data_IF_075051901859
#
_entry.id   IF_075051901859
#
_cell.length_a   1.000
_cell.length_b   1.000
_cell.length_c   1.000
_cell.angle_alpha   90.00
_cell.angle_beta   90.00
_cell.angle_gamma   90.00
#
_symmetry.space_group_name_H-M   'P 1'
#
loop_
_entity.id
_entity.type
_entity.pdbx_description
1 polymer ?
#
# COMPACT_ATOMS: atom_id res chain seq x y z
N UNK A 1 -7.26 -5.28 -13.14
CA UNK A 1 -7.78 -6.46 -12.01
C UNK A 1 -8.11 -5.88 -10.72
N UNK A 2 -8.64 -6.69 -10.19
CA UNK A 2 -8.58 -6.06 -8.28
C UNK A 2 -6.90 -6.28 -7.93
N UNK A 3 -6.42 -5.54 -7.26
CA UNK A 3 -5.12 -5.14 -6.65
C UNK A 3 -5.31 -6.26 -5.73
N UNK A 4 -3.70 -7.23 -5.48
CA UNK A 4 -3.44 -7.79 -4.82
C UNK A 4 -3.84 -7.61 -2.82
N UNK A 5 -4.03 -8.40 -2.17
CA UNK A 5 -3.99 -8.42 -0.84
C UNK A 5 -2.41 -8.10 -0.23
N UNK A 6 -1.69 -8.18 -0.92
CA UNK A 6 -0.33 -7.83 -0.40
C UNK A 6 0.38 -6.75 -0.77
N UNK A 7 1.54 -6.90 -0.45
CA UNK A 7 2.31 -5.73 -0.67
C UNK A 7 2.81 -5.81 -2.08
N UNK A 8 2.79 -4.44 -2.80
CA UNK A 8 3.67 -5.09 -4.40
C UNK A 8 4.53 -3.60 -4.74
N UNK A 9 5.45 -4.17 -5.27
CA UNK A 9 6.35 -3.33 -5.65
C UNK A 9 6.23 -2.85 -7.00
N UNK A 10 6.44 -1.48 -6.71
CA UNK A 10 5.73 -0.47 -7.95
C UNK A 10 6.80 0.70 -8.13
N UNK A 11 7.25 1.01 -9.34
CA UNK A 11 7.94 2.23 -9.74
C UNK A 11 6.83 3.75 -9.75
N UNK A 12 7.35 4.56 -8.91
CA UNK A 12 6.68 5.63 -8.74
C UNK A 12 7.30 6.87 -9.09
N UNK A 13 7.32 8.12 -9.55
CA UNK A 13 8.23 9.76 -9.65
C UNK A 13 8.19 10.41 -8.44
N UNK A 14 9.58 10.52 -8.30
CA UNK A 14 9.63 11.90 -7.21
C UNK A 14 9.40 12.80 -7.67
N UNK A 15 8.76 13.74 -6.98
CA UNK A 15 8.17 14.67 -7.89
C UNK A 15 8.99 16.01 -7.54
N UNK A 16 10.23 15.96 -6.40
CA UNK A 16 11.19 16.92 -6.40
C UNK A 16 12.34 16.61 -7.27
N UNK A 17 12.77 15.54 -7.08
CA UNK A 17 13.74 15.07 -8.24
C UNK A 17 13.63 14.74 -9.47
N UNK A 18 12.27 15.05 -10.09
CA UNK A 18 11.80 14.11 -11.22
C UNK A 18 12.21 12.97 -11.68
N UNK A 19 12.53 11.88 -10.86
CA UNK A 19 13.14 10.43 -10.81
C UNK A 19 12.33 8.98 -10.28
N UNK A 20 12.97 8.22 -11.16
CA UNK A 20 11.99 6.87 -10.34
C UNK A 20 12.23 6.85 -8.77
N UNK A 21 10.96 6.27 -8.63
CA UNK A 21 11.65 5.96 -6.98
C UNK A 21 10.60 4.41 -6.75
N UNK A 22 11.41 3.42 -6.14
CA UNK A 22 10.53 2.28 -5.73
C UNK A 22 9.31 3.09 -4.56
N UNK A 23 7.68 2.35 -4.93
CA UNK A 23 7.00 2.30 -4.14
C UNK A 23 6.69 1.11 -3.54
N UNK A 24 6.08 0.96 -2.37
CA UNK A 24 5.04 -0.09 -2.25
C UNK A 24 3.65 0.23 -1.81
N UNK A 25 2.68 -0.47 -2.26
CA UNK A 25 1.44 -0.20 -2.29
C UNK A 25 0.39 -1.38 -2.01
N UNK A 26 -0.71 -1.51 -1.34
CA UNK A 26 -1.45 -2.40 -1.02
C UNK A 26 -3.20 -2.38 -1.30
N UNK A 27 -3.89 -2.35 -1.57
CA UNK A 27 -5.19 -2.42 -2.05
C UNK A 27 -6.19 -3.90 -1.58
N UNK A 28 -7.00 -4.30 -0.84
CA UNK A 28 -8.00 -5.23 -0.44
C UNK A 28 -9.36 -4.78 -1.08
N UNK A 29 -9.59 -3.15 -1.91
CA UNK A 29 -10.83 -2.91 -2.39
C UNK A 29 -11.06 -3.79 -3.59
N UNK A 30 -11.77 -4.52 -3.54
CA UNK A 30 -12.12 -5.16 -5.01
C UNK A 30 -12.95 -6.42 -4.60
N UNK A 31 -12.75 -7.31 -3.28
CA UNK A 31 -13.78 -8.38 -2.84
C UNK A 31 -14.95 -8.13 -3.45
N UNK A 32 -16.06 -9.42 -3.84
CA UNK A 32 -17.05 -9.02 -4.68
C UNK A 32 -18.07 -8.64 -3.82
N UNK A 33 -19.29 -8.13 -3.57
CA UNK A 33 -19.99 -8.23 -2.95
C UNK A 33 -20.56 -9.30 -2.31
N UNK A 34 -20.53 -8.89 -1.13
CA UNK A 34 -20.19 -10.37 -0.21
C UNK A 34 -19.67 -9.79 1.41
N UNK A 35 -20.02 -10.92 2.38
CA UNK A 35 -19.32 -10.12 3.89
C UNK A 35 -18.07 -9.93 3.77
N UNK A 36 -17.77 -9.05 4.85
CA UNK A 36 -16.25 -8.69 4.90
C UNK A 36 -15.71 -9.93 5.02
N UNK A 37 -14.34 -9.70 4.29
CA UNK A 37 -13.48 -10.44 4.15
C UNK A 37 -12.73 -10.44 5.35
N UNK A 38 -11.75 -11.71 6.21
CA UNK A 38 -11.35 -11.54 7.07
C UNK A 38 -10.37 -10.30 7.31
N UNK A 39 -10.17 -10.49 8.66
CA UNK A 39 -8.89 -8.71 8.92
C UNK A 39 -8.13 -8.85 7.97
N UNK A 40 -7.40 -8.02 7.00
CA UNK A 40 -6.02 -7.85 6.13
C UNK A 40 -5.14 -7.65 7.07
N UNK A 41 -4.05 -8.96 6.67
CA UNK A 41 -2.96 -8.53 7.44
C UNK A 41 -1.58 -8.56 6.62
N UNK A 42 -1.59 -7.68 6.10
CA UNK A 42 -0.38 -7.39 5.22
C UNK A 42 0.86 -6.97 5.92
N UNK A 43 2.33 -7.16 6.00
CA UNK A 43 3.22 -7.14 6.34
C UNK A 43 4.55 -6.48 5.27
N UNK A 44 4.99 -5.64 5.43
CA UNK A 44 6.30 -5.82 4.69
C UNK A 44 7.33 -4.94 5.73
N UNK A 45 9.07 -5.53 5.06
CA UNK A 45 9.74 -5.69 5.99
C UNK A 45 10.83 -5.34 4.80
N UNK A 46 11.45 -4.03 5.41
CA UNK A 46 13.30 -3.74 4.58
C UNK A 46 13.91 -4.60 4.78
N UNK A 47 15.01 -4.47 3.93
CA UNK A 47 16.43 -5.57 4.78
C UNK A 47 16.97 -4.72 5.75
N UNK A 48 17.90 -5.21 5.89
CA UNK A 48 18.47 -4.85 7.48
C UNK A 48 19.42 -3.59 7.28
N UNK A 49 19.10 -3.32 7.87
CA UNK A 49 19.89 -1.58 8.18
C UNK A 49 21.05 -1.50 9.13
N UNK A 50 22.34 -1.66 9.09
CA UNK A 50 23.17 -1.34 10.04
C UNK A 50 23.26 -0.10 10.91
N UNK A 51 23.05 -0.07 11.98
CA UNK A 51 23.14 1.28 12.87
C UNK A 51 24.08 1.98 13.00
N UNK A 52 25.30 1.16 12.60
CA UNK A 52 26.70 2.39 12.83
C UNK A 52 27.18 2.66 13.61
N UNK A 53 26.83 2.37 14.96
CA UNK A 53 27.12 3.04 16.77
C UNK A 53 26.08 4.40 16.81
N UNK A 54 25.24 4.67 15.42
CA UNK A 54 23.95 5.08 16.43
C UNK A 54 22.89 5.11 17.57
N UNK A 55 22.76 5.81 18.20
CA UNK A 55 22.30 5.93 19.73
C UNK A 55 20.76 5.99 19.10
N UNK A 56 20.43 6.81 18.45
CA UNK A 56 18.81 7.03 18.00
C UNK A 56 18.62 7.07 16.18
N UNK A 57 18.12 6.38 15.92
CA UNK A 57 17.45 6.07 14.45
C UNK A 57 16.21 7.08 14.13
N UNK A 58 16.29 7.53 13.50
CA UNK A 58 14.45 8.29 13.00
C UNK A 58 14.21 7.69 11.53
N UNK A 59 12.87 7.47 11.21
CA UNK A 59 12.59 7.03 10.26
C UNK A 59 11.29 7.91 9.71
N UNK A 60 11.26 8.72 8.23
CA UNK A 60 10.12 9.30 7.70
C UNK A 60 9.99 8.45 6.84
N UNK A 61 8.41 8.67 6.80
CA UNK A 61 7.81 7.86 5.98
C UNK A 61 6.56 8.56 4.88
N UNK A 62 6.66 8.48 3.69
CA UNK A 62 5.84 9.68 3.30
C UNK A 62 4.83 9.16 1.92
N UNK A 63 3.49 8.65 2.59
CA UNK A 63 2.52 8.13 1.86
C UNK A 63 1.16 9.11 1.34
N UNK A 64 0.74 7.91 0.67
CA UNK A 64 -0.66 8.71 0.01
C UNK A 64 -1.74 7.51 0.62
N UNK A 65 -3.06 7.65 0.80
CA UNK A 65 -4.20 7.14 1.51
C UNK A 65 -5.56 7.73 0.46
N UNK A 66 -5.91 6.28 -0.09
CA UNK A 66 -7.37 6.15 -0.80
C UNK A 66 -7.99 6.74 0.71
N UNK A 67 -9.35 7.06 0.34
CA UNK A 67 -10.41 7.51 1.23
C UNK A 67 -11.60 6.36 0.53
N UNK A 68 -11.96 5.73 1.59
CA UNK A 68 -13.11 4.50 1.71
C UNK A 68 -14.67 4.98 0.88
N UNK A 69 -14.58 5.99 1.22
CA UNK A 69 -16.03 6.75 0.05
C UNK A 69 -15.37 6.98 -1.52
N UNK A 70 -14.29 6.99 -2.05
CA UNK A 70 -13.85 7.53 -3.03
C UNK A 70 -13.42 6.14 -3.85
N UNK A 71 -13.02 5.20 -2.99
CA UNK A 71 -13.17 3.60 -3.75
C UNK A 71 -14.43 3.24 -4.32
N UNK A 72 -14.05 2.32 -6.04
CA UNK A 72 -15.27 2.57 -6.96
C UNK A 72 -15.97 1.03 -5.90
N UNK A 73 -17.20 1.51 -5.66
CA UNK A 73 -18.06 0.51 -5.08
C UNK A 73 -18.08 -1.07 -5.55
N UNK A 74 -18.24 -2.12 -5.62
CA UNK A 74 -18.37 -2.96 -6.02
C UNK A 74 -19.83 -3.05 -6.83
N UNK A 75 -19.88 -2.95 -8.38
CA UNK A 75 -21.97 -3.11 -8.66
C UNK A 75 -22.81 -4.26 -8.11
N UNK A 76 -23.20 -3.77 -7.55
CA UNK A 76 -24.49 -4.48 -7.05
C UNK A 76 -25.05 -5.47 -8.31
N UNK A 77 -25.00 -6.61 -8.29
CA UNK A 77 -25.51 -7.50 -9.41
C UNK A 77 -27.33 -6.78 -9.41
N UNK A 78 -27.67 -6.12 -9.67
CA UNK A 78 -29.48 -6.15 -10.30
C UNK A 78 -29.69 -7.37 -10.54
N UNK A 79 -30.78 -8.21 -9.95
CA UNK A 79 -31.37 -9.35 -10.13
C UNK A 79 -32.86 -8.42 -10.86
#
# INVERSE_FOLDING_TARGET
PPCPPQWEELSGLDEELHSPVRTFEVCSWGAPPGPPGPPQDSWLRTGWVPRRGATHVYAELRFTLLACDSAPRPRARRH
#
